data_IF_395949303911
#
_entry.id   IF_395949303911
#
_cell.length_a   1.000
_cell.length_b   1.000
_cell.length_c   1.000
_cell.angle_alpha   90.00
_cell.angle_beta   90.00
_cell.angle_gamma   90.00
#
_symmetry.space_group_name_H-M   'P 1'
#
loop_
_entity.id
_entity.type
_entity.pdbx_description
1 polymer ?
#
# COMPACT_ATOMS: atom_id res chain seq x y z
N UNK A 1 9.43 3.71 21.08
CA UNK A 1 9.15 3.35 20.10
C UNK A 1 7.82 3.78 19.50
N UNK A 2 7.67 4.53 18.66
CA UNK A 2 6.22 5.10 18.23
C UNK A 2 5.25 4.02 17.57
N UNK A 3 3.97 4.17 18.03
CA UNK A 3 2.91 3.27 17.35
C UNK A 3 3.31 3.15 15.62
N UNK A 4 3.95 4.34 14.91
CA UNK A 4 4.32 4.71 13.34
C UNK A 4 5.41 3.84 12.90
N UNK A 5 6.46 3.89 13.81
CA UNK A 5 7.80 3.22 13.81
C UNK A 5 7.43 1.36 13.71
N UNK A 6 6.00 0.82 14.18
CA UNK A 6 5.69 -0.61 13.85
C UNK A 6 5.22 -0.91 12.66
N UNK A 7 4.44 -0.23 12.01
CA UNK A 7 3.60 0.13 10.91
C UNK A 7 4.71 -0.54 9.54
N UNK A 8 5.67 -0.02 9.39
CA UNK A 8 6.96 0.50 8.65
C UNK A 8 7.64 -0.83 8.57
N UNK A 9 7.60 -1.60 9.70
CA UNK A 9 8.39 -2.79 9.84
C UNK A 9 8.02 -3.99 8.97
N UNK A 10 6.55 -3.50 8.93
CA UNK A 10 5.62 -5.16 8.22
C UNK A 10 5.64 -5.11 6.56
N UNK A 11 5.87 -3.65 5.98
CA UNK A 11 5.91 -3.22 4.39
C UNK A 11 7.74 -3.73 4.38
N UNK A 12 8.54 -3.39 4.93
CA UNK A 12 10.07 -4.40 4.89
C UNK A 12 9.95 -5.65 4.62
N UNK A 13 9.27 -6.18 5.76
CA UNK A 13 8.87 -7.93 5.97
C UNK A 13 8.63 -8.36 4.40
N UNK A 14 7.15 -7.80 4.08
CA UNK A 14 6.55 -8.16 2.87
C UNK A 14 7.55 -8.00 1.03
N UNK A 15 8.40 -6.46 1.13
CA UNK A 15 9.43 -6.88 0.58
C UNK A 15 10.50 -7.39 0.35
N UNK A 16 10.76 -7.68 1.50
CA UNK A 16 11.59 -8.90 1.68
C UNK A 16 11.31 -10.12 1.07
N UNK A 17 10.09 -10.40 1.58
CA UNK A 17 9.56 -11.48 1.27
C UNK A 17 9.93 -11.70 -0.68
N UNK A 18 8.98 -10.88 -1.11
CA UNK A 18 9.00 -10.70 -2.72
C UNK A 18 10.21 -11.05 -3.59
N UNK A 19 11.32 -10.04 -2.82
CA UNK A 19 13.16 -10.16 -3.26
C UNK A 19 13.27 -11.53 -3.62
N UNK A 20 13.51 -12.15 -1.56
CA UNK A 20 14.16 -13.54 -1.16
C UNK A 20 13.47 -14.44 -1.95
N UNK A 21 11.78 -14.81 -1.72
CA UNK A 21 11.28 -15.67 -2.42
C UNK A 21 10.56 -15.99 -3.71
N UNK A 22 11.06 -14.76 -4.56
CA UNK A 22 10.66 -14.67 -6.08
C UNK A 22 8.78 -14.68 -6.19
N UNK A 23 8.72 -13.93 -5.19
CA UNK A 23 6.88 -13.65 -5.09
C UNK A 23 6.34 -12.32 -5.86
N UNK A 24 5.36 -12.54 -6.22
CA UNK A 24 4.75 -11.55 -7.57
C UNK A 24 4.94 -10.20 -6.65
N UNK A 25 5.10 -8.97 -7.14
CA UNK A 25 4.85 -8.12 -6.36
C UNK A 25 3.25 -7.83 -5.77
N UNK A 26 3.11 -7.48 -4.36
CA UNK A 26 1.85 -7.45 -3.69
C UNK A 26 1.36 -5.85 -3.40
N UNK A 27 0.54 -5.43 -3.99
CA UNK A 27 0.83 -4.08 -3.80
C UNK A 27 -0.48 -3.84 -2.66
N UNK A 28 0.39 -2.69 -2.13
CA UNK A 28 0.67 -1.90 -0.67
C UNK A 28 0.04 -0.57 -0.48
N UNK A 29 -0.89 -0.37 -0.09
CA UNK A 29 -1.85 0.81 0.03
C UNK A 29 -1.57 1.58 1.30
N UNK A 30 -1.17 2.84 1.88
CA UNK A 30 -0.91 3.37 3.01
C UNK A 30 -2.53 3.66 2.92
N UNK A 31 -3.43 3.67 4.14
CA UNK A 31 -4.68 4.65 4.74
C UNK A 31 -4.08 5.24 5.87
N UNK A 32 -4.08 6.86 5.95
CA UNK A 32 -3.68 7.36 6.97
C UNK A 32 -4.53 8.38 7.29
N UNK A 33 -4.81 8.55 8.56
CA UNK A 33 -5.87 10.15 9.62
C UNK A 33 -5.45 11.07 9.12
N UNK A 34 -3.81 11.16 8.13
CA UNK A 34 -3.63 12.74 8.10
C UNK A 34 -3.56 12.88 6.61
N UNK A 35 -3.92 14.03 6.50
CA UNK A 35 -2.67 14.61 5.03
C UNK A 35 -2.30 15.37 4.72
N UNK A 36 -0.88 15.01 5.37
CA UNK A 36 0.62 15.53 5.37
C UNK A 36 1.51 15.34 4.28
N UNK A 37 1.58 15.88 3.42
CA UNK A 37 2.53 15.07 2.32
C UNK A 37 3.75 14.35 2.66
N UNK A 38 4.08 14.81 3.79
CA UNK A 38 5.29 14.15 4.64
C UNK A 38 4.86 12.53 4.94
N UNK A 39 3.80 12.64 5.05
CA UNK A 39 3.32 11.15 5.66
C UNK A 39 3.33 10.56 4.07
N UNK A 40 2.68 11.21 3.10
CA UNK A 40 2.84 10.37 2.13
C UNK A 40 3.82 10.16 1.09
N UNK A 41 4.78 10.98 1.53
CA UNK A 41 6.91 10.85 1.04
C UNK A 41 7.07 10.04 1.48
N UNK A 42 6.86 9.71 2.96
CA UNK A 42 7.37 8.45 4.09
C UNK A 42 7.32 6.99 3.43
N UNK A 43 5.63 7.27 3.14
CA UNK A 43 4.88 6.32 2.43
C UNK A 43 5.71 5.43 1.39
N UNK A 44 5.52 5.94 0.32
CA UNK A 44 6.53 5.89 -0.94
C UNK A 44 7.78 5.64 -1.13
N UNK A 45 8.68 6.32 -0.10
CA UNK A 45 10.12 5.94 0.13
C UNK A 45 10.13 4.68 1.19
N UNK A 46 9.50 4.49 1.57
CA UNK A 46 9.45 3.02 2.26
C UNK A 46 8.72 1.64 1.79
N UNK A 47 8.19 1.97 0.42
CA UNK A 47 8.17 1.25 -0.85
C UNK A 47 6.77 0.51 -0.89
N UNK A 48 5.88 1.69 -0.56
CA UNK A 48 4.05 1.24 -0.61
C UNK A 48 4.02 1.52 -1.75
N UNK A 49 3.23 1.73 -2.67
CA UNK A 49 2.25 1.68 -4.04
C UNK A 49 1.56 2.70 -4.00
N UNK A 50 0.71 3.36 -3.53
CA UNK A 50 -0.46 4.17 -3.09
C UNK A 50 -0.52 4.42 -1.77
N UNK A 51 -1.34 5.38 -1.52
CA UNK A 51 -1.46 6.14 -0.54
C UNK A 51 -2.95 6.88 -0.49
N UNK A 52 -4.14 6.57 0.70
CA UNK A 52 -5.66 7.10 0.95
C UNK A 52 -5.47 7.50 2.54
N UNK A 53 -6.56 8.64 2.08
CA UNK A 53 -6.32 9.73 3.50
C UNK A 53 -7.88 9.18 4.19
N UNK A 54 -8.44 8.98 5.42
CA UNK A 54 -9.11 9.14 5.79
C UNK A 54 -10.04 10.33 6.39
N UNK A 55 -11.39 10.19 6.29
CA UNK A 55 -12.40 9.87 6.25
C UNK A 55 -12.02 9.05 4.37
N UNK A 56 -12.18 8.04 4.24
CA UNK A 56 -11.93 7.33 2.87
C UNK A 56 -13.84 6.87 2.15
N UNK A 57 -13.47 7.35 1.01
CA UNK A 57 -15.08 7.38 0.37
C UNK A 57 -14.93 5.59 -0.73
N UNK A 58 -16.07 5.14 -0.90
CA UNK A 58 -15.64 3.79 -1.29
C UNK A 58 -14.90 4.20 -2.85
N UNK A 59 -15.57 4.84 -3.55
CA UNK A 59 -14.85 5.47 -4.79
C UNK A 59 -13.42 5.53 -5.16
N UNK A 60 -12.44 5.96 -3.88
CA UNK A 60 -11.11 5.87 -3.83
C UNK A 60 -10.89 4.39 -3.43
N UNK A 61 -11.79 3.56 -2.85
CA UNK A 61 -11.10 1.96 -2.73
C UNK A 61 -11.63 1.48 -3.95
N UNK A 62 -12.82 1.69 -5.00
CA UNK A 62 -12.57 1.17 -5.91
C UNK A 62 -11.80 1.34 -7.25
N UNK A 63 -11.31 2.52 -7.29
CA UNK A 63 -10.11 3.29 -8.02
C UNK A 63 -9.03 2.55 -7.72
N UNK A 64 -8.48 1.92 -6.49
CA UNK A 64 -7.00 1.74 -6.66
C UNK A 64 -7.38 0.00 -6.86
N UNK A 65 -8.00 -0.50 -6.30
CA UNK A 65 -9.05 -2.01 -6.81
C UNK A 65 -8.41 -1.82 -8.06
N UNK A 66 -9.39 -1.24 -9.14
CA UNK A 66 -9.46 -1.16 -9.99
C UNK A 66 -8.13 -0.91 -11.03
N UNK A 67 -6.92 -0.15 -10.38
CA UNK A 67 -5.54 0.01 -10.69
C UNK A 67 -4.76 -1.17 -10.67
N UNK A 68 -5.19 -1.72 -9.25
CA UNK A 68 -4.06 -3.27 -9.33
C UNK A 68 -5.08 -4.57 -9.56
N UNK A 69 -6.15 -4.59 -9.58
CA UNK A 69 -6.33 -5.40 -10.22
C UNK A 69 -7.18 -5.88 -11.64
N UNK A 70 -6.26 -5.11 -12.62
CA UNK A 70 -6.82 -5.18 -13.88
C UNK A 70 -6.22 -6.17 -14.96
N UNK A 71 -5.62 -7.12 -13.98
CA UNK A 71 -5.45 -8.80 -14.76
C UNK A 71 -6.08 -9.82 -14.09
N UNK A 72 -7.09 -9.52 -13.41
CA UNK A 72 -7.79 -10.75 -13.42
C UNK A 72 -8.89 -10.92 -14.24
N UNK A 73 -8.14 -11.86 -15.77
CA UNK A 73 -8.86 -12.50 -16.66
C UNK A 73 -10.26 -13.02 -16.14
N UNK A 74 -11.39 -12.86 -16.46
CA UNK A 74 -12.18 -13.64 -16.11
C UNK A 74 -11.73 -15.35 -16.71
N UNK A 75 -11.69 -15.51 -15.71
CA UNK A 75 -11.82 -17.27 -15.60
C UNK A 75 -13.88 -17.38 -15.15
N UNK A 76 -14.32 -17.55 -16.02
CA UNK A 76 -15.01 -18.30 -16.24
C UNK A 76 -15.70 -18.49 -17.57
#
# INVERSE_FOLDING_TARGET
>A
MSKRSLQWLKLRLIRQMEQSQGASHIPIVAMSANAFVEDMDKAYTAGMDDYITKPIALEEISNVLKKYMGGISKSL
#
